data_IF_999464765139
#
_entry.id   IF_999464765139
#
_cell.length_a   1.000
_cell.length_b   1.000
_cell.length_c   1.000
_cell.angle_alpha   90.00
_cell.angle_beta   90.00
_cell.angle_gamma   90.00
#
_symmetry.space_group_name_H-M   'P 1'
#
loop_
_entity.id
_entity.type
_entity.pdbx_description
1 polymer ?
#
# COMPACT_ATOMS: atom_id res chain seq x y z
N UNK A 1 -1.71 -19.85 10.52
CA UNK A 1 -2.85 -19.89 9.26
C UNK A 1 -2.15 -19.70 7.96
N UNK A 2 -2.17 -20.27 7.14
CA UNK A 2 -1.86 -20.29 5.59
C UNK A 2 -2.06 -19.15 5.01
N UNK A 3 -1.48 -18.51 4.42
CA UNK A 3 -1.60 -17.37 3.54
C UNK A 3 -2.16 -17.87 1.76
N UNK A 4 -3.55 -16.99 1.24
CA UNK A 4 -3.39 -17.89 -0.19
C UNK A 4 -2.00 -17.63 -1.33
N UNK A 5 -1.25 -16.51 -0.94
CA UNK A 5 0.41 -15.89 -1.74
C UNK A 5 1.24 -17.42 -1.50
N UNK A 6 1.09 -17.77 -0.11
CA UNK A 6 2.14 -18.91 0.03
C UNK A 6 1.98 -20.38 -0.61
N UNK A 7 0.41 -20.51 -0.82
CA UNK A 7 -0.27 -21.72 -1.66
C UNK A 7 0.59 -21.04 -3.25
N UNK A 8 -0.03 -20.30 -3.81
CA UNK A 8 0.17 -19.40 -4.79
C UNK A 8 1.61 -19.46 -5.41
N UNK A 9 2.58 -18.97 -4.65
CA UNK A 9 4.14 -18.78 -4.56
C UNK A 9 4.56 -20.66 -4.63
N UNK A 10 4.32 -21.59 -3.83
CA UNK A 10 4.38 -22.74 -3.72
C UNK A 10 4.16 -24.04 -4.97
N UNK A 11 2.83 -23.14 -5.60
CA UNK A 11 2.30 -24.03 -6.57
C UNK A 11 2.38 -22.94 -8.04
N UNK A 12 3.35 -22.29 -8.04
CA UNK A 12 3.55 -21.30 -8.97
C UNK A 12 2.43 -20.73 -9.86
N UNK A 13 1.61 -20.09 -9.11
CA UNK A 13 0.13 -19.73 -10.06
C UNK A 13 0.77 -17.93 -9.97
N UNK A 14 0.60 -17.58 -11.18
CA UNK A 14 0.34 -16.12 -11.67
C UNK A 14 -0.16 -15.63 -11.59
N UNK A 15 -0.50 -14.64 -10.30
CA UNK A 15 -2.15 -14.29 -9.85
C UNK A 15 -1.66 -12.91 -10.62
N UNK A 16 -0.84 -11.92 -11.27
CA UNK A 16 -0.48 -11.09 -12.28
C UNK A 16 -1.02 -11.26 -13.29
N UNK A 17 -0.99 -12.63 -14.03
CA UNK A 17 -1.81 -12.76 -15.50
C UNK A 17 -3.22 -12.47 -15.27
N UNK A 18 -3.82 -13.56 -13.90
CA UNK A 18 -5.11 -13.52 -13.70
C UNK A 18 -6.12 -12.21 -13.03
N UNK A 19 -4.46 -10.89 -12.49
CA UNK A 19 -5.17 -9.81 -12.48
C UNK A 19 -5.57 -8.93 -13.88
N UNK A 20 -4.67 -9.11 -14.68
CA UNK A 20 -4.65 -8.58 -15.94
C UNK A 20 -5.34 -8.72 -17.00
N UNK A 21 -6.22 -10.33 -17.06
CA UNK A 21 -7.09 -10.79 -17.45
C UNK A 21 -8.17 -10.15 -17.30
N UNK A 22 -8.32 -10.02 -15.81
CA UNK A 22 -9.99 -9.34 -15.42
C UNK A 22 -9.99 -7.94 -15.01
N UNK A 23 -8.63 -7.47 -15.34
CA UNK A 23 -8.37 -6.24 -15.48
C UNK A 23 -8.95 -5.38 -16.99
N UNK A 24 -8.20 -6.33 -18.26
CA UNK A 24 -8.70 -6.53 -19.69
C UNK A 24 -10.06 -6.92 -19.81
N UNK A 25 -11.39 -7.46 -18.79
CA UNK A 25 -12.12 -7.97 -19.14
C UNK A 25 -13.44 -7.21 -18.47
N UNK A 26 -12.55 -5.85 -17.85
CA UNK A 26 -13.50 -4.53 -16.97
C UNK A 26 -13.60 -3.78 -18.25
N UNK A 27 -12.21 -3.52 -18.63
CA UNK A 27 -12.21 -2.56 -19.52
C UNK A 27 -13.12 -2.79 -20.64
N UNK A 28 -13.05 -3.97 -21.38
CA UNK A 28 -14.01 -4.31 -21.92
C UNK A 28 -15.67 -4.16 -21.57
N UNK A 29 -16.08 -3.90 -21.05
CA UNK A 29 -17.14 -4.31 -20.91
C UNK A 29 -18.74 -2.99 -21.93
N UNK A 30 -19.06 -3.23 -22.10
CA UNK A 30 -19.49 -2.37 -22.99
C UNK A 30 -20.23 -1.06 -22.29
N UNK A 31 -20.80 -0.99 -21.22
CA UNK A 31 -21.46 0.04 -20.41
C UNK A 31 -20.53 1.57 -20.04
N UNK A 32 -18.89 0.64 -20.17
CA UNK A 32 -17.79 1.39 -19.75
C UNK A 32 -17.41 2.24 -21.18
N UNK A 33 -16.88 1.46 -21.75
CA UNK A 33 -17.01 1.72 -23.08
C UNK A 33 -17.66 2.75 -23.94
N UNK A 34 -19.45 2.79 -23.74
CA UNK A 34 -20.26 4.00 -24.08
C UNK A 34 -19.70 5.54 -23.47
N UNK A 35 -19.81 5.02 -22.03
CA UNK A 35 -19.59 5.93 -21.20
C UNK A 35 -17.89 6.96 -21.49
N UNK A 36 -17.18 5.97 -22.37
CA UNK A 36 -15.88 6.58 -22.16
C UNK A 36 -15.77 7.47 -23.51
N UNK A 37 -17.05 6.91 -24.44
CA UNK A 37 -17.50 7.63 -26.17
C UNK A 37 -18.24 9.02 -25.66
N UNK A 38 -18.38 9.34 -24.37
CA UNK A 38 -19.45 10.69 -24.29
C UNK A 38 -18.42 11.28 -23.48
N UNK A 39 -17.88 10.65 -22.23
CA UNK A 39 -16.66 11.47 -21.75
C UNK A 39 -15.43 11.11 -21.66
N UNK A 40 -14.62 11.74 -22.50
CA UNK A 40 -13.10 11.21 -22.59
C UNK A 40 -11.94 11.79 -21.93
N UNK A 41 -12.75 13.08 -21.17
CA UNK A 41 -11.65 13.32 -19.78
C UNK A 41 -11.77 12.47 -18.67
N UNK A 42 -13.07 11.60 -18.12
CA UNK A 42 -13.34 10.92 -17.26
C UNK A 42 -12.07 9.64 -17.59
N UNK A 43 -11.96 8.99 -18.58
CA UNK A 43 -11.07 7.98 -19.24
C UNK A 43 -9.80 7.90 -18.82
N UNK A 44 -9.15 9.45 -18.44
CA UNK A 44 -7.27 9.46 -17.99
C UNK A 44 -7.51 8.90 -16.05
N UNK A 45 -9.01 9.82 -15.75
CA UNK A 45 -9.25 9.63 -14.27
C UNK A 45 -9.51 8.16 -14.00
N UNK A 46 -10.45 7.87 -14.57
CA UNK A 46 -10.64 6.20 -14.27
C UNK A 46 -9.74 5.05 -14.47
N UNK A 47 -8.45 5.48 -15.70
CA UNK A 47 -7.27 4.64 -15.35
C UNK A 47 -6.45 4.83 -14.21
N UNK A 48 -6.73 5.79 -13.83
CA UNK A 48 -5.60 6.17 -13.00
C UNK A 48 -6.32 5.51 -11.03
N UNK A 49 -7.75 5.87 -11.75
CA UNK A 49 -8.49 5.01 -10.27
C UNK A 49 -8.46 3.32 -10.19
N UNK A 50 -8.20 2.97 -11.53
CA UNK A 50 -7.49 1.31 -11.99
C UNK A 50 -6.04 0.93 -11.86
N UNK A 51 -5.24 1.95 -11.47
CA UNK A 51 -4.44 1.39 -11.13
C UNK A 51 -4.43 1.64 -9.90
N UNK A 52 -4.98 2.64 -8.79
CA UNK A 52 -5.14 2.11 -7.18
C UNK A 52 -6.08 0.85 -7.13
N UNK A 53 -6.68 0.53 -7.73
CA UNK A 53 -8.03 -0.79 -7.74
C UNK A 53 -6.58 -1.98 -8.03
N UNK A 54 -5.46 -1.83 -9.33
CA UNK A 54 -5.26 -3.04 -8.93
C UNK A 54 -4.42 -3.20 -7.72
N UNK A 55 -3.50 -2.48 -7.43
CA UNK A 55 -2.86 -2.21 -6.16
C UNK A 55 -3.89 -2.42 -4.90
N UNK A 56 -4.83 -2.27 -4.64
CA UNK A 56 -5.56 -2.66 -3.62
C UNK A 56 -6.17 -4.41 -4.02
N UNK A 57 -6.31 -4.87 -4.81
CA UNK A 57 -6.42 -6.23 -5.09
C UNK A 57 -5.32 -6.78 -5.49
N UNK A 58 -4.51 -6.66 -5.46
CA UNK A 58 -3.13 -7.36 -5.15
C UNK A 58 -3.10 -7.35 -3.34
N UNK A 59 -2.84 -6.01 -2.57
CA UNK A 59 -3.12 -6.38 -1.44
C UNK A 59 -4.47 -7.60 -0.56
N UNK A 60 -5.43 -7.35 -1.38
CA UNK A 60 -6.62 -8.49 -0.83
C UNK A 60 -6.35 -9.67 -0.73
N UNK A 61 -5.70 -10.12 -2.10
CA UNK A 61 -5.31 -11.24 -2.16
C UNK A 61 -4.19 -11.49 -1.45
N UNK A 62 -3.15 -11.06 -1.26
CA UNK A 62 -2.35 -11.03 0.02
C UNK A 62 -2.84 -11.03 1.22
N UNK A 63 -4.18 -10.64 1.66
CA UNK A 63 -4.40 -11.04 2.70
C UNK A 63 -5.77 -11.76 2.89
N UNK A 64 -5.95 -12.63 1.72
CA UNK A 64 -7.34 -13.29 1.51
C UNK A 64 -7.00 -14.58 2.28
N UNK A 65 -7.78 -15.08 3.44
CA UNK A 65 -7.64 -16.47 4.14
C UNK A 65 -8.49 -17.75 3.07
N UNK A 66 -7.45 -18.45 3.01
CA UNK A 66 -7.73 -19.53 2.16
C UNK A 66 -8.38 -20.53 3.01
N UNK A 67 -9.79 -20.96 2.11
CA UNK A 67 -11.13 -21.94 2.60
C UNK A 67 -9.79 -23.15 3.72
N UNK A 68 -10.15 -23.43 4.58
CA UNK A 68 -10.04 -24.83 5.62
C UNK A 68 -9.92 -25.69 4.63
N UNK A 69 -10.48 -26.26 3.98
CA UNK A 69 -10.48 -27.15 3.37
C UNK A 69 -9.12 -27.71 2.54
N UNK A 70 -8.81 -26.55 1.95
CA UNK A 70 -7.84 -26.25 1.02
C UNK A 70 -6.58 -26.54 1.59
N UNK A 71 -6.77 -25.50 2.90
CA UNK A 71 -5.31 -25.76 3.95
C UNK A 71 -4.76 -27.03 4.17
N UNK A 72 -5.82 -27.63 4.31
CA UNK A 72 -5.82 -29.02 4.91
C UNK A 72 -4.91 -29.66 4.42
N UNK A 73 -5.88 -30.28 2.92
CA UNK A 73 -5.21 -30.90 1.82
C UNK A 73 -4.15 -29.94 1.10
N UNK A 74 -3.65 -28.97 1.34
CA UNK A 74 -2.29 -29.04 0.93
C UNK A 74 -1.26 -29.09 1.94
N UNK A 75 -1.54 -29.24 3.63
CA UNK A 75 -0.97 -29.69 4.58
C UNK A 75 -0.53 -31.12 4.31
N UNK A 76 -1.80 -31.87 3.75
CA UNK A 76 -1.49 -33.48 3.63
C UNK A 76 -0.59 -33.69 2.22
N UNK A 77 -0.38 -32.62 1.37
CA UNK A 77 0.26 -32.83 -0.11
C UNK A 77 1.77 -32.63 0.35
N UNK A 78 1.92 -31.58 1.75
CA UNK A 78 3.55 -31.04 1.89
C UNK A 78 3.78 -32.13 2.76
N UNK A 79 3.09 -32.89 3.53
CA UNK A 79 3.47 -34.09 4.11
C UNK A 79 4.02 -34.99 3.16
N UNK A 80 3.36 -35.59 2.31
CA UNK A 80 3.80 -36.55 1.10
C UNK A 80 4.72 -36.59 0.26
N UNK A 81 5.05 -35.33 -0.15
CA UNK A 81 6.43 -34.66 -0.96
C UNK A 81 7.77 -35.26 0.06
N UNK A 82 7.71 -34.92 1.12
CA UNK A 82 8.68 -35.14 2.46
C UNK A 82 9.31 -36.67 2.59
N UNK A 83 8.31 -37.93 2.08
CA UNK A 83 8.37 -39.22 2.32
C UNK A 83 8.69 -39.95 1.17
N UNK A 84 9.90 -41.19 1.66
CA UNK A 84 10.32 -42.47 1.24
C UNK A 84 9.11 -42.96 0.76
N UNK A 85 10.03 -43.75 -1.34
CA UNK A 85 8.39 -44.02 -1.81
C UNK A 85 7.82 -45.63 -0.77
N UNK A 86 8.56 -45.83 -0.13
CA UNK A 86 7.96 -46.90 0.40
C UNK A 86 6.60 -46.94 1.62
N UNK A 87 6.97 -45.76 2.40
CA UNK A 87 6.44 -45.15 3.29
C UNK A 87 5.49 -44.54 2.84
N UNK A 88 5.33 -43.68 1.52
CA UNK A 88 4.64 -43.14 0.79
C UNK A 88 3.52 -43.84 0.55
N UNK A 89 4.00 -45.47 -0.03
CA UNK A 89 2.69 -46.07 -0.79
C UNK A 89 2.15 -46.99 0.61
N UNK A 90 2.90 -47.28 1.84
CA UNK A 90 2.08 -47.52 2.74
C UNK A 90 1.01 -46.21 3.48
N UNK A 91 1.29 -45.26 3.48
CA UNK A 91 0.23 -44.42 3.55
C UNK A 91 -0.45 -43.83 2.95
N UNK A 92 -0.54 -43.98 1.81
CA UNK A 92 -1.24 -43.72 0.83
C UNK A 92 -2.90 -44.24 0.73
N UNK A 93 -2.85 -45.33 1.72
CA UNK A 93 -4.50 -45.62 1.39
C UNK A 93 -5.24 -44.43 2.99
N UNK A 94 -4.02 -44.11 3.99
CA UNK A 94 -4.39 -43.44 5.10
C UNK A 94 -4.92 -42.18 4.59
N UNK A 95 -4.24 -41.63 3.66
CA UNK A 95 -4.09 -40.55 2.86
C UNK A 95 -5.52 -40.17 1.90
N UNK A 96 -5.78 -41.12 0.95
CA UNK A 96 -7.45 -41.19 0.66
C UNK A 96 -8.31 -40.67 1.72
N UNK A 97 -8.40 -41.52 2.63
CA UNK A 97 -9.31 -41.52 3.67
C UNK A 97 -9.37 -40.30 4.14
N UNK A 98 -8.20 -39.63 4.76
CA UNK A 98 -8.61 -38.00 4.93
C UNK A 98 -8.82 -37.21 3.48
N UNK A 99 -8.76 -37.39 2.89
CA UNK A 99 -8.93 -36.41 1.49
C UNK A 99 -10.50 -36.80 1.68
N UNK A 100 -11.38 -38.05 1.53
CA UNK A 100 -12.54 -38.32 1.75
C UNK A 100 -13.27 -37.50 2.54
N UNK A 101 -12.19 -37.33 3.70
CA UNK A 101 -13.33 -36.58 4.71
C UNK A 101 -13.43 -35.13 4.62
N UNK A 102 -12.59 -34.72 3.86
CA UNK A 102 -12.26 -33.56 2.87
C UNK A 102 -13.28 -32.49 2.53
N UNK A 103 -13.58 -34.16 1.51
CA UNK A 103 -14.34 -34.07 0.20
C UNK A 103 -13.31 -33.13 -0.94
N UNK A 104 -12.04 -33.77 -0.94
CA UNK A 104 -11.51 -33.00 -2.26
C UNK A 104 -11.75 -32.92 -3.48
N UNK A 105 -11.50 -32.57 -4.48
CA UNK A 105 -11.80 -32.68 -6.05
C UNK A 105 -10.79 -34.10 -6.66
N UNK A 106 -9.41 -33.82 -6.21
CA UNK A 106 -8.68 -35.21 -5.96
C UNK A 106 -9.12 -36.61 -5.99
N UNK A 107 -9.95 -36.75 -4.84
CA UNK A 107 -10.56 -38.53 -4.74
C UNK A 107 -10.46 -39.06 -5.38
N UNK A 108 -11.52 -39.07 -6.47
CA UNK A 108 -12.11 -39.85 -7.64
C UNK A 108 -10.77 -40.20 -8.23
N UNK A 109 -9.67 -39.18 -8.93
CA UNK A 109 -8.65 -39.40 -9.63
C UNK A 109 -7.55 -40.10 -8.52
N UNK A 110 -7.59 -39.78 -7.22
CA UNK A 110 -6.38 -40.90 -6.33
C UNK A 110 -6.93 -41.86 -6.29
N UNK A 111 -8.48 -42.49 -5.60
CA UNK A 111 -8.37 -44.12 -6.08
C UNK A 111 -8.32 -44.56 -7.31
N UNK A 112 -8.52 -44.23 -8.66
CA UNK A 112 -7.94 -44.30 -9.76
C UNK A 112 -6.86 -44.65 -10.19
N UNK A 113 -5.66 -43.89 -9.53
CA UNK A 113 -4.25 -43.92 -9.63
C UNK A 113 -3.66 -45.06 -8.43
N UNK A 114 -4.32 -44.99 -6.93
CA UNK A 114 -4.02 -46.26 -6.68
C UNK A 114 -3.96 -47.33 -6.86
N UNK A 115 -5.36 -47.72 -8.00
CA UNK A 115 -5.23 -49.27 -8.77
C UNK A 115 -4.00 -49.26 -10.11
N UNK A 116 -3.14 -48.36 -9.98
CA UNK A 116 -2.72 -48.68 -11.54
C UNK A 116 -1.39 -48.23 -11.67
N UNK A 117 -0.76 -47.40 -10.66
CA UNK A 117 0.42 -46.90 -10.18
C UNK A 117 1.48 -48.26 -9.97
N UNK A 118 2.85 -48.15 -10.71
CA UNK A 118 3.65 -49.00 -10.19
C UNK A 118 4.31 -48.48 -8.95
N UNK A 119 4.58 -49.57 -8.04
CA UNK A 119 5.16 -48.90 -6.20
C UNK A 119 6.38 -48.74 -6.71
N UNK A 120 6.94 -47.60 -7.27
CA UNK A 120 8.51 -47.35 -7.91
C UNK A 120 8.48 -45.73 -7.58
N UNK A 121 10.01 -45.05 -7.71
CA UNK A 121 9.64 -43.27 -7.74
C UNK A 121 9.32 -43.03 -8.72
N UNK A 122 8.56 -43.30 -9.80
CA UNK A 122 8.01 -43.17 -10.85
C UNK A 122 6.75 -43.06 -10.40
N UNK A 123 6.23 -44.05 -9.96
CA UNK A 123 4.69 -44.02 -9.58
C UNK A 123 4.65 -42.69 -8.64
N UNK A 124 5.15 -42.77 -7.42
CA UNK A 124 5.02 -41.64 -6.29
C UNK A 124 5.10 -40.05 -7.43
N UNK A 125 5.90 -40.03 -8.21
CA UNK A 125 6.25 -38.60 -9.06
C UNK A 125 4.78 -38.05 -9.81
N UNK A 126 4.29 -39.46 -10.47
CA UNK A 126 3.16 -39.24 -11.05
C UNK A 126 1.88 -38.89 -10.38
N UNK A 127 1.52 -39.64 -9.21
CA UNK A 127 0.96 -39.70 -7.96
C UNK A 127 0.92 -37.64 -7.50
N UNK A 128 2.05 -37.49 -6.97
CA UNK A 128 1.94 -36.17 -6.90
C UNK A 128 2.11 -34.96 -7.52
N UNK A 129 2.63 -35.60 -9.23
CA UNK A 129 2.35 -35.11 -10.17
C UNK A 129 0.92 -34.21 -10.44
N UNK A 130 0.23 -35.43 -10.39
CA UNK A 130 -1.75 -35.10 -10.19
C UNK A 130 -1.92 -34.31 -9.84
N UNK A 131 -1.89 -34.89 -8.30
CA UNK A 131 -2.12 -33.87 -6.81
C UNK A 131 -2.09 -32.29 -6.99
N UNK A 132 -0.85 -32.52 -7.37
CA UNK A 132 -0.59 -30.74 -7.88
C UNK A 132 -1.21 -30.05 -8.72
N UNK A 133 -1.42 -31.13 -9.96
CA UNK A 133 -2.42 -30.36 -11.46
C UNK A 133 -3.49 -29.89 -10.15
N UNK A 134 -4.30 -30.87 -9.50
CA UNK A 134 -5.57 -30.92 -9.48
C UNK A 134 -5.48 -30.07 -8.46
N UNK A 135 -4.78 -29.43 -7.20
CA UNK A 135 -4.29 -28.44 -6.59
C UNK A 135 -4.21 -26.65 -7.27
N UNK A 136 -3.92 -27.20 -8.20
CA UNK A 136 -3.21 -25.62 -8.99
C UNK A 136 -4.72 -25.13 -9.48
N UNK A 137 -5.46 -26.27 -10.00
CA UNK A 137 -6.69 -26.08 -10.42
C UNK A 137 -7.68 -25.57 -9.47
N UNK A 138 -7.97 -26.30 -8.60
CA UNK A 138 -8.80 -25.90 -7.05
C UNK A 138 -8.35 -24.16 -7.23
N UNK A 139 -6.74 -24.03 -7.05
CA UNK A 139 -6.51 -22.70 -6.26
C UNK A 139 -6.99 -21.48 -7.12
N UNK A 140 -6.61 -22.09 -8.65
CA UNK A 140 -6.57 -20.82 -9.62
C UNK A 140 -7.97 -21.25 -9.83
N UNK A 141 -9.33 -21.72 -9.67
CA UNK A 141 -9.97 -21.93 -9.98
C UNK A 141 -10.89 -20.70 -8.71
N UNK A 142 -10.65 -20.75 -7.53
CA UNK A 142 -11.02 -19.96 -6.54
C UNK A 142 -10.61 -18.69 -6.28
N UNK A 143 -8.86 -18.76 -7.19
CA UNK A 143 -8.50 -17.21 -7.17
C UNK A 143 -9.62 -16.54 -8.47
N UNK A 144 -10.22 -17.17 -9.30
CA UNK A 144 -10.49 -16.87 -10.12
C UNK A 144 -11.72 -16.15 -9.87
N UNK A 145 -12.89 -17.04 -9.21
CA UNK A 145 -14.24 -16.23 -8.20
C UNK A 145 -14.15 -15.70 -7.47
N UNK A 146 -12.80 -15.35 -6.71
CA UNK A 146 -12.71 -14.51 -5.73
C UNK A 146 -12.80 -12.89 -6.53
N UNK A 147 -11.88 -13.11 -7.48
CA UNK A 147 -11.49 -12.14 -8.64
C UNK A 147 -12.69 -11.71 -9.33
N UNK A 148 -13.27 -12.58 -9.69
CA UNK A 148 -14.90 -12.15 -10.41
C UNK A 148 -16.06 -11.06 -9.76
N UNK A 149 -16.06 -11.77 -8.59
CA UNK A 149 -16.73 -11.11 -6.95
C UNK A 149 -16.41 -9.68 -6.80
N UNK A 150 -14.79 -9.62 -6.68
CA UNK A 150 -14.44 -8.22 -6.63
C UNK A 150 -14.84 -7.44 -7.60
N UNK A 151 -14.42 -8.06 -9.05
CA UNK A 151 -14.55 -7.12 -10.61
C UNK A 151 -16.12 -6.73 -10.52
N UNK A 152 -17.50 -7.54 -9.97
CA UNK A 152 -18.92 -6.84 -9.94
C UNK A 152 -18.64 -6.26 -9.16
N UNK A 153 -18.55 -5.86 -7.62
CA UNK A 153 -18.68 -5.12 -6.81
C UNK A 153 -18.12 -3.75 -7.59
N UNK A 154 -16.99 -3.67 -7.87
CA UNK A 154 -16.63 -2.44 -8.82
C UNK A 154 -17.48 -2.08 -9.90
N UNK A 155 -18.24 -3.19 -11.01
CA UNK A 155 -18.15 -2.84 -11.63
C UNK A 155 -20.35 -1.97 -11.14
N UNK A 156 -20.31 -2.54 -10.19
CA UNK A 156 -21.48 -2.12 -9.24
C UNK A 156 -21.25 -0.58 -8.84
N UNK A 157 -20.15 -0.24 -8.01
CA UNK A 157 -20.26 0.81 -7.89
C UNK A 157 -19.64 1.42 -9.29
N UNK A 158 -19.35 1.30 -9.84
CA UNK A 158 -18.73 2.53 -11.13
C UNK A 158 -19.81 2.71 -11.79
N UNK A 159 -20.90 1.92 -12.18
CA UNK A 159 -22.11 1.93 -12.31
C UNK A 159 -23.40 3.18 -11.84
N UNK A 160 -22.96 3.17 -10.25
CA UNK A 160 -23.61 3.86 -9.83
C UNK A 160 -22.87 4.98 -9.78
N UNK A 161 -21.57 5.77 -9.65
CA UNK A 161 -21.14 6.91 -9.89
C UNK A 161 -21.37 7.38 -11.23
N UNK A 162 -21.14 6.38 -12.22
CA UNK A 162 -21.61 7.17 -13.68
C UNK A 162 -22.97 7.35 -13.74
N UNK A 163 -24.00 7.35 -13.14
CA UNK A 163 -24.77 7.78 -12.94
C UNK A 163 -24.98 8.90 -12.83
N UNK A 164 -24.58 9.28 -11.46
CA UNK A 164 -24.62 10.21 -10.33
C UNK A 164 -23.85 11.26 -11.13
N UNK A 165 -22.46 11.20 -12.00
CA UNK A 165 -21.80 12.30 -12.73
C UNK A 165 -22.62 12.41 -13.68
N UNK A 166 -23.11 11.30 -14.63
CA UNK A 166 -23.88 11.83 -15.79
C UNK A 166 -25.12 12.79 -15.49
N UNK A 167 -26.12 12.74 -14.27
CA UNK A 167 -26.91 13.62 -14.03
C UNK A 167 -26.28 14.73 -14.16
N UNK A 168 -24.89 14.94 -13.25
CA UNK A 168 -24.54 16.62 -12.54
C UNK A 168 -23.46 16.86 -13.95
N UNK A 169 -23.41 16.16 -14.59
CA UNK A 169 -22.34 17.02 -16.02
C UNK A 169 -23.40 17.21 -16.56
N UNK A 170 -25.06 17.44 -16.62
CA UNK A 170 -25.67 17.45 -17.67
C UNK A 170 -26.32 18.70 -16.98
N UNK A 171 -26.43 19.12 -15.09
CA UNK A 171 -26.75 20.32 -14.99
C UNK A 171 -25.66 21.10 -14.70
N UNK A 172 -23.99 20.69 -14.68
CA UNK A 172 -23.22 21.57 -14.32
C UNK A 172 -22.29 22.03 -15.58
N UNK A 173 -22.94 22.00 -16.65
CA UNK A 173 -22.65 21.81 -18.17
C UNK A 173 -21.42 22.96 -18.40
N UNK A 174 -20.57 23.72 -17.43
CA UNK A 174 -19.74 24.95 -17.62
C UNK A 174 -18.66 24.36 -18.13
N UNK A 175 -18.08 23.95 -17.88
CA UNK A 175 -16.40 24.02 -17.80
C UNK A 175 -16.09 22.16 -18.14
N UNK A 176 -15.40 21.89 -19.33
CA UNK A 176 -14.49 20.75 -19.19
C UNK A 176 -13.43 19.85 -17.96
N UNK A 177 -13.18 21.19 -16.86
CA UNK A 177 -12.47 20.73 -15.88
C UNK A 177 -13.29 20.56 -14.83
N UNK A 178 -14.39 20.79 -14.95
CA UNK A 178 -15.40 20.79 -13.36
C UNK A 178 -15.89 19.24 -13.48
N UNK A 179 -15.94 18.48 -14.27
CA UNK A 179 -16.26 16.91 -14.46
C UNK A 179 -15.50 16.09 -13.66
N UNK A 180 -13.86 16.30 -13.98
CA UNK A 180 -13.19 15.57 -12.72
C UNK A 180 -13.66 15.66 -11.46
N UNK A 181 -13.40 16.82 -10.97
CA UNK A 181 -14.07 17.02 -9.48
C UNK A 181 -15.05 16.58 -9.37
N UNK A 182 -16.28 16.45 -10.21
CA UNK A 182 -17.57 16.00 -9.85
C UNK A 182 -17.25 14.36 -9.82
N UNK A 183 -16.22 14.05 -10.29
CA UNK A 183 -16.59 12.08 -10.05
C UNK A 183 -15.37 12.05 -8.81
N UNK A 184 -14.24 12.86 -8.49
CA UNK A 184 -14.05 13.14 -6.94
C UNK A 184 -15.38 13.25 -5.70
N UNK A 185 -15.80 13.85 -5.80
CA UNK A 185 -16.60 14.37 -4.92
C UNK A 185 -17.62 12.93 -4.38
N UNK A 186 -17.91 12.33 -6.39
CA UNK A 186 -18.80 11.12 -6.10
C UNK A 186 -18.00 9.72 -5.55
N UNK A 187 -16.76 10.29 -5.01
CA UNK A 187 -16.31 9.72 -3.75
C UNK A 187 -16.45 9.56 -2.60
N UNK A 188 -17.21 10.78 -2.20
CA UNK A 188 -17.13 10.85 -1.03
C UNK A 188 -18.89 10.00 -0.39
N UNK A 189 -18.40 10.13 0.90
CA UNK A 189 -19.47 8.96 1.52
C UNK A 189 -20.60 9.88 1.70
N UNK A 190 -20.63 11.29 1.91
CA UNK A 190 -21.69 12.12 1.88
C UNK A 190 -22.22 12.00 0.60
N UNK A 191 -22.11 11.53 -0.48
CA UNK A 191 -23.13 10.94 -1.95
C UNK A 191 -23.15 9.77 -1.97
N UNK A 192 -22.90 8.92 -0.87
CA UNK A 192 -23.79 7.72 -0.85
C UNK A 192 -25.42 7.45 -0.30
N UNK A 193 -25.75 8.40 -0.09
CA UNK A 193 -27.47 8.83 0.51
C UNK A 193 -27.92 9.28 -0.68
N UNK A 194 -28.81 8.25 -1.21
CA UNK A 194 -29.52 8.83 -2.16
C UNK A 194 -30.36 10.09 -2.27
N UNK A 195 -30.99 10.37 -0.45
CA UNK A 195 -31.49 11.51 -0.28
C UNK A 195 -30.02 12.49 -0.57
N UNK A 196 -29.04 12.94 -0.34
CA UNK A 196 -28.19 14.03 -0.35
C UNK A 196 -28.24 14.44 -2.21
N UNK A 197 -28.07 13.48 -2.86
CA UNK A 197 -28.16 13.20 -4.56
C UNK A 197 -29.32 13.71 -5.49
N UNK A 198 -30.45 13.45 -4.71
CA UNK A 198 -31.88 14.23 -4.72
C UNK A 198 -31.84 15.86 -4.12
N UNK A 199 -30.81 16.15 -3.55
CA UNK A 199 -30.86 17.15 -3.27
C UNK A 199 -29.77 18.28 -3.67
N UNK A 200 -28.57 17.33 -4.72
CA UNK A 200 -28.03 18.14 -5.43
C UNK A 200 -28.57 18.59 -6.59
N UNK A 201 -29.70 17.47 -7.23
CA UNK A 201 -30.29 17.62 -7.94
C UNK A 201 -30.98 19.20 -7.84
N UNK A 202 -31.87 18.93 -6.86
CA UNK A 202 -32.47 19.93 -7.09
C UNK A 202 -31.75 21.21 -6.51
N UNK A 203 -30.81 21.78 -5.84
CA UNK A 203 -30.08 22.76 -5.81
C UNK A 203 -29.51 23.52 -7.58
N UNK A 204 -29.24 22.24 -7.97
CA UNK A 204 -29.11 22.44 -9.47
C UNK A 204 -29.76 23.28 -10.19
N UNK A 205 -30.98 22.65 -10.18
CA UNK A 205 -31.49 22.90 -10.83
C UNK A 205 -32.75 24.65 -10.25
N UNK A 206 -32.14 25.22 -8.95
CA UNK A 206 -32.54 26.31 -8.56
C UNK A 206 -31.13 27.39 -8.88
N UNK A 207 -30.41 26.98 -8.68
CA UNK A 207 -28.61 27.51 -9.33
C UNK A 207 -29.52 28.10 -10.91
N UNK A 208 -29.80 27.28 -11.96
CA UNK A 208 -30.10 27.18 -13.58
C UNK A 208 -31.15 28.24 -12.94
N UNK A 209 -32.07 28.36 -12.55
CA UNK A 209 -33.17 29.44 -12.34
C UNK A 209 -32.67 30.90 -11.85
N UNK A 210 -31.29 31.31 -11.62
CA UNK A 210 -30.94 32.19 -10.54
C UNK A 210 -29.55 32.88 -11.73
N UNK A 211 -29.92 33.50 -12.60
CA UNK A 211 -28.49 33.73 -13.48
C UNK A 211 -27.54 34.95 -12.85
N UNK A 212 -28.04 35.55 -11.56
CA UNK A 212 -27.65 36.65 -11.10
C UNK A 212 -26.67 35.85 -10.04
N UNK A 213 -26.66 34.90 -9.40
CA UNK A 213 -26.40 33.58 -8.41
C UNK A 213 -24.91 33.35 -9.25
N UNK A 214 -24.86 32.69 -10.32
CA UNK A 214 -24.29 32.42 -11.81
C UNK A 214 -23.36 33.75 -12.07
N UNK A 215 -23.24 35.16 -11.62
CA UNK A 215 -22.67 35.69 -12.38
C UNK A 215 -21.72 36.00 -10.95
N UNK A 216 -22.41 35.91 -10.03
CA UNK A 216 -21.65 36.40 -8.54
C UNK A 216 -20.38 34.96 -8.33
N UNK A 217 -20.94 33.77 -8.71
CA UNK A 217 -20.33 32.87 -8.67
C UNK A 217 -18.58 32.83 -9.66
N UNK A 218 -18.66 33.34 -10.57
CA UNK A 218 -17.87 33.67 -11.71
C UNK A 218 -17.38 34.99 -11.39
N UNK A 219 -17.88 36.14 -10.74
CA UNK A 219 -16.72 36.97 -9.80
C UNK A 219 -15.73 36.05 -8.78
N UNK A 220 -16.54 35.65 -8.11
CA UNK A 220 -15.59 35.07 -7.22
C UNK A 220 -15.07 33.84 -7.35
N UNK A 221 -14.93 33.05 -8.63
CA UNK A 221 -14.04 32.70 -9.14
C UNK A 221 -12.84 33.11 -9.95
N UNK A 222 -13.13 34.04 -10.71
CA UNK A 222 -12.30 35.27 -11.08
C UNK A 222 -11.36 35.52 -9.91
N UNK A 223 -11.99 36.03 -8.74
CA UNK A 223 -11.49 36.68 -7.75
C UNK A 223 -10.24 35.80 -7.06
N UNK A 224 -10.32 34.30 -7.34
CA UNK A 224 -9.96 33.04 -6.77
C UNK A 224 -8.95 32.86 -7.49
N UNK A 225 -9.31 33.15 -8.73
CA UNK A 225 -7.96 32.03 -9.91
C UNK A 225 -7.00 33.43 -9.70
N UNK A 226 -7.07 35.08 -9.27
CA UNK A 226 -6.25 36.09 -9.21
C UNK A 226 -5.88 35.84 -8.31
N UNK A 227 -6.14 35.56 -7.25
CA UNK A 227 -5.42 35.28 -5.72
C UNK A 227 -3.92 34.39 -6.41
N UNK A 228 -3.09 34.77 -6.12
CA UNK A 228 -1.96 33.87 -6.67
C UNK A 228 -2.22 32.70 -5.77
N UNK A 229 -2.45 31.11 -6.01
CA UNK A 229 -2.27 30.04 -5.05
C UNK A 229 -0.91 29.92 -4.14
N UNK A 230 -1.29 31.55 -3.02
CA UNK A 230 -0.53 31.08 -1.83
C UNK A 230 -0.92 29.46 -1.34
N UNK A 231 -0.13 29.08 -2.08
CA UNK A 231 0.01 27.75 -1.24
C UNK A 231 0.04 27.94 0.29
N UNK A 232 -0.98 27.66 0.74
CA UNK A 232 -1.27 27.84 2.17
C UNK A 232 0.22 27.42 2.82
N UNK A 233 1.41 28.34 3.25
CA UNK A 233 2.39 27.70 3.79
C UNK A 233 1.96 27.21 4.91
N UNK A 234 2.04 25.78 5.03
CA UNK A 234 1.82 25.64 6.65
C UNK A 234 2.45 26.42 7.70
N UNK A 235 1.96 27.29 8.06
CA UNK A 235 2.50 27.93 8.71
C UNK A 235 3.39 27.05 10.11
N UNK A 236 4.85 26.68 9.30
CA UNK A 236 5.97 25.92 10.35
C UNK A 236 6.32 26.55 11.30
N UNK A 237 5.29 26.07 12.64
CA UNK A 237 5.72 26.39 14.29
C UNK A 237 7.74 25.95 14.16
N UNK A 238 8.29 27.01 14.57
CA UNK A 238 9.28 26.67 14.70
C UNK A 238 9.68 26.47 16.27
N UNK A 239 9.69 24.77 16.92
CA UNK A 239 9.95 24.39 17.97
C UNK A 239 10.87 24.04 18.18
N UNK A 240 11.89 25.03 19.09
CA UNK A 240 13.70 24.98 19.24
C UNK A 240 13.69 23.70 20.08
N UNK A 241 14.18 22.60 19.58
CA UNK A 241 14.39 21.18 20.03
C UNK A 241 16.15 21.29 20.47
N UNK A 242 16.54 20.86 21.52
CA UNK A 242 18.00 21.22 21.81
C UNK A 242 18.04 19.39 21.58
N UNK A 243 19.03 19.66 20.24
CA UNK A 243 19.82 18.42 20.20
C UNK A 243 21.00 18.21 20.40
N UNK A 244 21.76 16.57 20.87
CA UNK A 244 23.11 16.63 21.22
C UNK A 244 23.38 16.06 20.05
N UNK A 245 24.34 16.96 19.40
CA UNK A 245 25.00 16.77 18.38
C UNK A 245 27.05 17.06 18.66
N UNK A 246 27.64 15.81 18.19
CA UNK A 246 28.92 15.62 18.51
C UNK A 246 29.76 17.14 17.66
N UNK A 247 29.95 17.66 18.51
CA UNK A 247 30.78 19.38 17.96
C UNK A 247 32.27 18.55 18.00
N UNK A 248 33.14 19.42 16.57
CA UNK A 248 34.05 19.37 16.22
C UNK A 248 35.44 19.85 16.86
N UNK A 249 35.25 20.88 17.86
CA UNK A 249 36.08 21.42 18.90
C UNK A 249 36.26 20.31 20.08
N UNK A 250 38.13 20.22 20.02
CA UNK A 250 38.29 18.96 20.85
C UNK A 250 38.56 19.59 22.36
N UNK A 251 37.62 19.09 23.16
CA UNK A 251 37.33 18.98 24.77
C UNK A 251 37.78 18.20 25.56
N UNK A 252 37.39 16.87 25.06
CA UNK A 252 37.31 15.90 25.73
C UNK A 252 38.07 14.81 24.77
N UNK A 253 38.50 13.90 25.58
CA UNK A 253 38.41 12.61 24.84
C UNK A 253 37.45 11.94 24.90
N UNK A 254 37.17 10.71 23.82
CA UNK A 254 35.67 10.17 24.00
C UNK A 254 36.21 8.68 23.25
N UNK A 255 37.42 8.82 22.56
CA UNK A 255 37.96 7.30 22.88
C UNK A 255 39.07 7.44 21.79
N UNK A 256 39.56 6.23 20.91
CA UNK A 256 40.46 5.54 20.02
C UNK A 256 40.11 5.69 18.77
N UNK A 257 40.81 6.47 17.70
CA UNK A 257 40.86 6.33 16.22
C UNK A 257 42.14 6.17 15.53
N UNK A 258 41.86 5.11 14.45
CA UNK A 258 43.31 5.34 13.14
C UNK A 258 43.44 6.55 12.73
N UNK A 259 44.80 7.37 12.28
CA UNK A 259 45.15 8.42 12.19
C UNK A 259 46.82 8.38 11.74
N UNK A 260 47.19 9.49 11.57
CA UNK A 260 48.65 10.47 11.43
C UNK A 260 49.03 11.43 12.75
N UNK A 261 47.48 11.65 13.48
CA UNK A 261 48.22 12.31 14.17
C UNK A 261 49.25 12.65 15.44
N UNK A 262 50.30 13.01 15.07
CA UNK A 262 51.92 12.77 16.17
C UNK A 262 51.31 13.21 17.14
N UNK A 263 50.67 13.96 17.32
CA UNK A 263 50.70 14.69 18.86
C UNK A 263 49.54 13.96 19.85
N UNK A 264 49.33 12.84 19.31
CA UNK A 264 47.76 12.04 20.24
C UNK A 264 48.14 10.63 20.10
N UNK A 265 49.21 10.42 19.43
CA UNK A 265 49.39 8.87 19.69
C UNK A 265 49.47 8.40 20.91
N UNK A 266 49.14 6.93 21.16
CA UNK A 266 48.85 6.10 22.23
C UNK A 266 50.27 5.53 22.53
N UNK A 267 50.99 5.78 23.70
CA UNK A 267 51.78 5.29 24.29
C UNK A 267 52.24 4.44 23.80
N UNK A 268 50.77 3.22 23.40
CA UNK A 268 51.96 1.33 22.53
C UNK A 268 52.11 1.94 21.46
N UNK A 269 51.75 2.78 20.53
CA UNK A 269 52.22 3.43 19.16
C UNK A 269 53.90 3.87 19.06
N UNK A 270 53.69 5.11 20.20
CA UNK A 270 55.26 5.28 20.37
C UNK A 270 56.29 4.62 20.75
N UNK A 271 55.88 3.37 21.81
CA UNK A 271 56.90 2.67 22.12
C UNK A 271 57.52 1.82 21.11
N UNK A 272 57.20 1.98 19.73
CA UNK A 272 57.47 1.25 18.36
C UNK A 272 58.49 1.85 18.52
N UNK A 273 59.03 3.22 18.24
CA UNK A 273 60.12 4.15 18.40
C UNK A 273 61.30 3.44 19.01
N UNK A 274 60.66 3.55 20.36
CA UNK A 274 61.52 3.07 20.93
C UNK A 274 62.74 1.94 20.72
N UNK A 275 62.27 0.61 20.07
CA UNK A 275 62.70 -0.50 19.86
C UNK A 275 62.88 -0.25 18.30
N UNK A 276 64.08 -0.68 17.95
CA UNK A 276 65.52 -0.38 16.48
C UNK A 276 64.32 -1.28 15.86
N UNK A 277 64.37 -2.54 15.78
CA UNK A 277 63.42 -3.30 15.07
C UNK A 277 62.15 -3.02 15.10
N UNK A 278 61.42 -2.69 15.21
CA UNK A 278 60.02 -2.31 15.10
C UNK A 278 59.69 -0.90 14.27
N UNK A 279 60.98 0.21 14.68
CA UNK A 279 61.12 1.76 14.01
C UNK A 279 59.92 1.97 12.44
N UNK A 280 60.58 0.79 11.83
CA UNK A 280 59.55 0.54 10.21
C UNK A 280 58.39 0.48 10.02
N UNK A 281 57.78 -0.28 11.06
CA UNK A 281 56.84 -0.81 11.06
C UNK A 281 55.78 0.33 11.67
N UNK A 282 56.32 1.70 12.95
CA UNK A 282 55.95 2.86 12.64
C UNK A 282 55.61 3.68 11.84
N UNK A 283 57.04 3.62 11.08
CA UNK A 283 56.31 4.57 9.54
C UNK A 283 55.95 4.10 8.52
N UNK A 284 55.65 2.54 8.67
CA UNK A 284 54.64 2.24 7.50
C UNK A 284 53.36 2.35 8.32
N UNK A 285 52.42 2.14 9.27
CA UNK A 285 51.41 2.97 9.90
C UNK A 285 51.12 4.30 9.84
N UNK A 286 52.57 4.85 9.66
CA UNK A 286 51.69 6.61 9.95
C UNK A 286 51.58 6.86 8.62
N UNK A 287 52.36 6.76 7.24
CA UNK A 287 52.04 6.82 5.85
C UNK A 287 50.60 6.31 5.20
N UNK A 288 50.07 4.86 5.98
CA UNK A 288 49.01 4.19 6.07
C UNK A 288 48.39 4.68 6.90
N UNK A 289 48.09 6.12 7.92
CA UNK A 289 47.25 6.15 8.70
C UNK A 289 46.35 5.09 9.28
N UNK A 290 47.26 4.58 9.58
CA UNK A 290 46.73 3.30 10.65
C UNK A 290 47.60 3.90 12.33
N UNK A 291 47.91 4.85 12.12
CA UNK A 291 47.99 4.74 13.99
C UNK A 291 47.17 5.18 14.81
N UNK A 292 47.58 4.26 16.31
CA UNK A 292 46.12 4.69 17.09
C UNK A 292 46.66 5.96 17.70
N UNK A 293 45.66 6.97 17.46
CA UNK A 293 45.63 7.93 18.30
C UNK A 293 44.25 8.35 19.09
N UNK A 294 44.29 9.65 20.21
CA UNK A 294 43.26 9.84 21.12
C UNK A 294 42.09 10.75 20.38
N UNK A 295 40.71 9.99 20.40
CA UNK A 295 39.93 10.90 19.73
C UNK A 295 39.48 12.04 20.63
N UNK A 296 39.67 13.26 20.04
CA UNK A 296 38.70 14.05 21.07
C UNK A 296 37.09 14.32 20.27
N UNK A 297 36.33 14.69 21.19
CA UNK A 297 34.87 15.13 20.37
C UNK A 297 34.17 16.03 21.37
N UNK A 298 33.81 16.98 21.54
CA UNK A 298 33.16 18.18 22.34
C UNK A 298 31.83 17.88 22.76
N UNK A 299 31.21 18.15 23.49
CA UNK A 299 29.97 17.84 23.90
C UNK A 299 29.33 19.10 24.40
N UNK A 300 28.82 19.67 23.16
CA UNK A 300 28.37 20.70 23.24
C UNK A 300 26.79 20.52 22.83
N UNK A 301 26.03 21.08 23.52
CA UNK A 301 24.31 21.38 23.29
C UNK A 301 23.95 22.62 22.07
N UNK A 302 23.94 21.93 20.64
CA UNK A 302 23.45 23.12 20.26
C UNK A 302 21.82 23.11 19.86
N UNK A 303 21.22 23.97 19.76
CA UNK A 303 19.68 23.96 19.71
C UNK A 303 19.46 24.40 18.06
N UNK A 304 18.62 23.74 17.51
CA UNK A 304 18.37 22.69 16.12
C UNK A 304 16.87 23.34 16.05
N UNK A 305 16.82 24.27 15.08
CA UNK A 305 15.33 25.00 14.79
C UNK A 305 14.33 23.70 14.10
N UNK A 306 13.48 22.71 14.51
CA UNK A 306 13.23 22.01 13.69
C UNK A 306 11.67 22.73 13.41
N UNK A 307 11.19 23.23 11.93
CA UNK A 307 9.76 23.34 11.33
C UNK A 307 8.92 22.08 11.31
N UNK A 308 7.74 21.92 12.23
CA UNK A 308 6.77 21.23 12.29
C UNK A 308 5.94 21.68 11.64
N UNK A 309 4.85 21.20 11.00
CA UNK A 309 3.49 21.59 9.86
C UNK A 309 2.01 21.59 11.54
N UNK A 310 2.12 22.94 11.61
CA UNK A 310 0.94 23.33 12.54
C UNK A 310 -0.51 22.73 12.45
N UNK A 311 -1.12 22.36 13.06
CA UNK A 311 -2.18 21.70 12.67
C UNK A 311 -3.12 22.91 13.69
N UNK A 312 -3.88 23.63 13.06
CA UNK A 312 -4.46 24.34 14.11
C UNK A 312 -6.09 24.10 14.07
N UNK A 313 -6.55 23.45 15.30
CA UNK A 313 -7.96 23.81 15.73
C UNK A 313 -8.36 24.75 15.70
N UNK A 314 -9.41 25.28 14.40
CA UNK A 314 -9.84 26.35 14.94
C UNK A 314 -10.90 26.38 15.57
N UNK A 315 -11.12 26.94 17.08
CA UNK A 315 -12.13 27.63 18.04
C UNK A 315 -12.78 28.44 17.76
N UNK A 316 -14.13 28.56 17.05
CA UNK A 316 -14.62 29.35 16.69
C UNK A 316 -15.19 30.04 18.12
N UNK A 317 -14.40 31.04 18.47
CA UNK A 317 -15.50 32.13 19.11
C UNK A 317 -15.92 32.86 19.07
N UNK A 318 -17.41 33.34 18.64
CA UNK A 318 -18.46 33.85 18.39
C UNK A 318 -18.29 34.79 19.54
N UNK A 319 -17.70 36.29 18.97
CA UNK A 319 -17.97 37.08 20.09
C UNK A 319 -19.12 37.93 19.96
N UNK A 320 -20.27 37.84 20.17
CA UNK A 320 -21.36 38.51 20.40
C UNK A 320 -21.28 39.88 20.78
N UNK A 321 -21.40 41.11 20.24
CA UNK A 321 -20.82 42.51 20.99
C UNK A 321 -22.71 43.08 20.80
N UNK A 322 -22.27 43.07 22.18
CA UNK A 322 -23.52 44.37 22.76
C UNK A 322 -24.77 44.54 22.23
N UNK A 323 -25.96 44.68 22.91
CA UNK A 323 -27.28 45.53 23.41
C UNK A 323 -27.77 44.86 25.06
N UNK A 324 -26.81 45.54 25.91
CA UNK A 324 -27.62 45.14 27.15
C UNK A 324 -28.74 46.63 27.61
N UNK A 325 -30.14 46.67 26.98
CA UNK A 325 -31.28 47.12 27.36
C UNK A 325 -31.46 47.24 28.88
N UNK A 326 -31.23 47.89 29.75
CA UNK A 326 -31.65 48.05 31.39
C UNK A 326 -33.34 47.91 31.69
N UNK A 327 -33.75 47.01 31.70
CA UNK A 327 -35.58 47.37 32.50
C UNK A 327 -34.91 47.35 33.64
N UNK A 328 -35.07 48.44 34.37
CA UNK A 328 -35.62 48.41 35.91
C UNK A 328 -37.07 47.77 36.16
N UNK A 329 -37.28 47.27 37.11
CA UNK A 329 -38.84 46.51 37.31
C UNK A 329 -38.78 45.84 38.83
N UNK A 330 -39.17 47.09 39.80
CA UNK A 330 -39.38 46.89 40.86
C UNK A 330 -37.40 46.97 42.06
#
# INVERSE_FOLDING_TARGET
MLNIATIDMLLSINELELIEEIVLTLLATPQLVIFFEKYPNLKSILLNDLLAWKKNLYRQLQETLVPIKLTEEFALYQQNLAIDTTKFFSNLPVTINKLTEIASTFVQEANYLQERISHDPAGQSLFIQRWRLNLIIEVTTFNKLLLEREKEQLLAELEQRLKLTGNLIETFNQDNHSVGKLWDISKGVLTQSSNNIQLLIQYSHFLQQQPELEKLAELLGRRQSLKPKQKQQQMLESIISVEKIPDQIPEQISGINHGNDILRLLPSELALLGLEELEFEFYRKLVEKQLLTYRLQGDNWQQRKILRPAIKYERSTLRVSGAAVLLRGC
#
